data_IF_990545724264
#
_entry.id   IF_990545724264
#
_cell.length_a   1.000
_cell.length_b   1.000
_cell.length_c   1.000
_cell.angle_alpha   90.00
_cell.angle_beta   90.00
_cell.angle_gamma   90.00
#
_symmetry.space_group_name_H-M   'P 1'
#
loop_
_entity.id
_entity.type
_entity.pdbx_description
1 polymer ?
#
# COMPACT_ATOMS: atom_id res chain seq x y z
N UNK A 1 -2.55 7.35 9.27
CA UNK A 1 -2.52 5.78 9.38
C UNK A 1 -0.78 5.64 9.60
N UNK A 2 -0.43 5.42 10.62
CA UNK A 2 0.88 4.52 10.83
C UNK A 2 0.71 3.26 10.33
N UNK A 3 1.72 2.64 9.94
CA UNK A 3 2.07 1.05 9.70
C UNK A 3 2.48 0.38 10.76
N UNK A 4 2.29 1.15 11.90
CA UNK A 4 2.88 0.25 13.11
C UNK A 4 2.69 -1.27 13.46
N UNK A 5 1.23 -1.82 12.65
CA UNK A 5 1.48 -2.90 13.76
C UNK A 5 -0.05 -4.06 12.77
N UNK A 6 0.03 -3.55 11.14
CA UNK A 6 -0.86 -4.34 10.50
C UNK A 6 -0.13 -4.84 9.19
N UNK A 7 -0.53 -6.03 8.83
CA UNK A 7 0.34 -6.30 7.51
C UNK A 7 -0.30 -5.71 6.23
N UNK A 8 0.46 -6.01 5.84
CA UNK A 8 0.19 -4.76 3.85
C UNK A 8 -1.30 -5.57 3.15
N UNK A 9 -1.39 -6.54 3.82
CA UNK A 9 -2.73 -6.94 3.42
C UNK A 9 -3.88 -6.28 4.10
N UNK A 10 -4.20 -5.90 5.05
CA UNK A 10 -5.16 -5.25 5.62
C UNK A 10 -4.81 -3.63 5.29
N UNK A 11 -3.65 -3.33 5.35
CA UNK A 11 -3.39 -2.21 4.89
C UNK A 11 -4.30 -1.85 3.94
N UNK A 12 -4.17 -2.28 2.16
CA UNK A 12 -4.08 -2.20 1.40
C UNK A 12 -5.79 -2.45 0.97
N UNK A 13 -6.31 -3.89 2.07
CA UNK A 13 -7.96 -4.31 1.67
C UNK A 13 -8.47 -2.60 2.54
N UNK A 14 -7.83 -1.88 3.79
CA UNK A 14 -8.32 -0.50 4.35
C UNK A 14 -8.57 0.54 3.18
N UNK A 15 -7.42 0.81 2.43
CA UNK A 15 -6.89 1.78 1.66
C UNK A 15 -8.65 1.66 0.12
N UNK A 16 -8.62 0.32 0.15
CA UNK A 16 -9.67 -0.07 -0.91
C UNK A 16 -11.24 -0.05 -0.56
N UNK A 17 -11.29 -0.11 0.34
CA UNK A 17 -12.57 0.05 1.27
C UNK A 17 -13.05 1.54 1.33
N UNK A 18 -11.94 2.71 1.76
CA UNK A 18 -12.10 3.58 2.17
C UNK A 18 -12.51 4.34 0.46
N UNK A 19 -11.70 3.99 -0.82
CA UNK A 19 -11.88 4.28 -2.08
C UNK A 19 -13.15 3.85 -2.36
N UNK A 20 -13.54 2.79 -2.10
CA UNK A 20 -14.88 2.25 -2.58
C UNK A 20 -15.90 3.24 -1.68
N UNK A 21 -15.94 3.35 -0.73
CA UNK A 21 -16.81 4.26 0.23
C UNK A 21 -16.78 5.78 -0.42
N UNK A 22 -15.57 6.28 -0.37
CA UNK A 22 -16.00 7.64 -1.11
C UNK A 22 -16.80 7.98 -2.47
N UNK A 23 -16.10 6.43 -3.30
CA UNK A 23 -17.10 6.35 -4.95
C UNK A 23 -18.72 6.07 -4.45
N UNK A 24 -19.08 5.70 -3.68
CA UNK A 24 -20.07 5.62 -3.55
C UNK A 24 -20.93 6.74 -3.12
N UNK A 25 -20.11 8.05 -2.81
CA UNK A 25 -20.66 9.45 -1.93
C UNK A 25 -20.57 10.02 -3.22
N UNK A 26 -20.51 9.75 -4.85
CA UNK A 26 -19.62 10.72 -5.59
C UNK A 26 -18.43 11.34 -5.43
N UNK A 27 -17.83 11.25 -4.88
CA UNK A 27 -16.30 11.57 -4.36
C UNK A 27 -15.23 10.65 -4.65
N UNK A 28 -15.40 10.06 -5.76
CA UNK A 28 -14.11 9.07 -6.01
C UNK A 28 -12.84 9.62 -6.01
N UNK A 29 -11.99 8.86 -5.33
CA UNK A 29 -10.23 8.61 -5.51
C UNK A 29 -9.59 8.54 -6.97
N UNK A 30 -9.48 9.22 -7.64
CA UNK A 30 -8.37 8.91 -8.73
C UNK A 30 -7.00 8.18 -8.18
N UNK A 31 -7.13 6.77 -8.65
CA UNK A 31 -6.10 6.02 -8.59
C UNK A 31 -4.75 6.50 -8.14
N UNK A 32 -4.41 7.60 -8.92
CA UNK A 32 -2.75 8.12 -9.00
C UNK A 32 -2.75 8.48 -7.67
N UNK A 33 -3.86 9.39 -6.97
CA UNK A 33 -3.84 9.65 -5.18
C UNK A 33 -4.10 8.70 -4.61
N UNK A 34 -4.72 7.67 -4.69
CA UNK A 34 -4.59 6.61 -4.14
C UNK A 34 -3.55 5.66 -4.14
N UNK A 35 -3.03 5.33 -4.65
CA UNK A 35 -1.71 4.90 -5.28
C UNK A 35 -0.29 5.80 -4.49
N UNK A 36 -0.15 7.07 -4.32
CA UNK A 36 0.44 7.92 -3.60
C UNK A 36 0.15 8.09 -1.72
N UNK A 37 -0.67 7.90 -1.85
CA UNK A 37 -1.34 7.90 -0.38
C UNK A 37 -1.10 6.67 0.06
N UNK A 38 -1.38 5.75 -0.76
CA UNK A 38 -1.00 3.66 -0.74
C UNK A 38 0.87 3.96 0.17
N UNK A 39 1.68 4.52 -0.97
CA UNK A 39 3.50 4.72 -1.09
C UNK A 39 3.75 5.27 0.33
N UNK A 40 3.22 6.95 0.48
CA UNK A 40 3.22 8.18 1.63
C UNK A 40 2.83 7.08 2.99
N UNK A 41 2.06 6.52 3.03
CA UNK A 41 1.56 5.85 4.32
C UNK A 41 2.57 4.27 4.49
N UNK A 42 3.33 4.00 4.12
CA UNK A 42 4.36 2.61 4.26
C UNK A 42 5.53 3.24 5.64
N UNK A 43 5.82 2.24 5.96
CA UNK A 43 6.85 2.09 6.94
C UNK A 43 8.10 2.17 6.37
N UNK A 44 8.70 3.18 6.56
CA UNK A 44 10.38 3.36 5.92
C UNK A 44 11.56 1.97 5.32
N UNK A 45 10.87 0.87 6.23
CA UNK A 45 10.95 -0.40 5.79
C UNK A 45 10.89 -0.86 4.57
N UNK A 46 9.85 -0.58 3.48
CA UNK A 46 9.31 -0.40 2.66
C UNK A 46 10.01 1.00 1.22
N UNK A 47 11.03 1.70 1.90
CA UNK A 47 11.22 2.80 1.24
C UNK A 47 12.34 2.54 -0.04
N UNK A 48 11.93 1.21 -0.32
CA UNK A 48 13.13 0.27 -1.61
C UNK A 48 12.17 0.54 -2.43
N UNK A 49 11.20 0.26 -2.15
CA UNK A 49 10.06 -0.11 -2.93
C UNK A 49 9.39 0.75 -3.53
N UNK A 50 9.18 2.09 -2.95
CA UNK A 50 8.93 3.04 -3.68
C UNK A 50 9.40 3.80 -4.44
N UNK A 51 10.80 3.57 -5.17
CA UNK A 51 11.56 3.84 -5.50
C UNK A 51 11.71 2.75 -6.90
N UNK A 52 11.20 1.44 -6.86
CA UNK A 52 11.28 0.93 -7.88
C UNK A 52 9.31 1.14 -8.34
N UNK A 53 8.79 1.78 -7.71
CA UNK A 53 7.31 1.83 -8.27
C UNK A 53 7.11 3.04 -8.98
N UNK A 54 7.17 3.51 -10.43
CA UNK A 54 7.46 4.19 -11.32
C UNK A 54 5.76 4.37 -12.01
N UNK A 55 4.80 4.91 -11.39
CA UNK A 55 3.51 4.80 -11.99
C UNK A 55 3.04 3.82 -11.71
N UNK A 56 2.60 2.84 -10.43
CA UNK A 56 2.03 1.90 -10.49
C UNK A 56 0.53 2.16 -10.59
N UNK A 57 -0.61 1.15 -11.39
CA UNK A 57 -1.54 0.98 -10.94
C UNK A 57 -1.57 0.96 -9.46
N UNK A 58 -3.06 0.86 -8.83
CA UNK A 58 -3.16 0.25 -7.30
C UNK A 58 -3.13 -1.38 -7.19
N UNK A 59 -2.97 -2.19 -7.73
CA UNK A 59 -3.09 -3.44 -8.12
C UNK A 59 -1.37 -4.15 -7.82
N UNK A 60 -0.62 -3.39 -8.99
CA UNK A 60 1.16 -3.56 -9.16
C UNK A 60 1.60 -3.47 -7.71
N UNK A 61 1.23 -2.18 -6.53
CA UNK A 61 1.77 -1.57 -5.88
C UNK A 61 1.24 -3.00 -4.77
N UNK A 62 -0.06 -3.14 -4.54
CA UNK A 62 -0.45 -3.71 -3.51
C UNK A 62 0.41 -5.56 -3.95
N UNK A 63 0.73 -6.02 -5.16
CA UNK A 63 1.55 -7.23 -5.49
C UNK A 63 2.98 -6.62 -5.35
N UNK A 64 3.86 -5.69 -4.92
CA UNK A 64 4.98 -6.03 -5.00
C UNK A 64 4.99 -5.65 -3.55
N UNK A 65 4.37 -4.62 -2.75
CA UNK A 65 4.14 -4.70 -1.26
C UNK A 65 4.54 -5.58 -0.38
N UNK A 66 3.31 -6.98 -1.18
CA UNK A 66 3.18 -8.32 -0.45
C UNK A 66 4.66 -9.32 -0.47
N UNK A 67 4.88 -8.65 -1.85
CA UNK A 67 6.28 -9.63 -1.80
C UNK A 67 7.20 -9.18 -0.98
N UNK A 68 7.18 -7.88 -0.80
CA UNK A 68 8.68 -7.17 -0.08
C UNK A 68 8.50 -7.55 1.37
N UNK A 69 6.82 -8.00 2.00
CA UNK A 69 6.56 -8.19 3.37
C UNK A 69 6.86 -9.56 3.46
N UNK A 70 6.68 -10.24 2.44
CA UNK A 70 7.08 -12.10 2.36
C UNK A 70 8.75 -11.82 2.90
N UNK A 71 10.01 -10.97 1.69
CA UNK A 71 11.14 -10.88 1.97
C UNK A 71 11.19 -10.10 3.15
N UNK A 72 10.85 -9.01 3.82
CA UNK A 72 11.34 -8.77 5.37
C UNK A 72 10.76 -9.61 6.50
N UNK A 73 9.55 -10.56 6.16
CA UNK A 73 9.50 -11.55 7.00
C UNK A 73 10.56 -12.54 7.19
N UNK A 74 11.24 -12.97 5.42
CA UNK A 74 12.02 -14.40 5.86
C UNK A 74 13.51 -13.53 6.33
N UNK A 75 13.78 -12.46 5.99
CA UNK A 75 15.48 -11.70 6.21
C UNK A 75 15.25 -11.52 7.94
N UNK A 76 14.41 -11.11 8.36
CA UNK A 76 14.31 -11.52 10.25
C UNK A 76 14.86 -12.66 10.32
N UNK A 77 16.12 -13.01 11.15
CA UNK A 77 16.03 -14.32 12.22
C UNK A 77 15.29 -13.65 13.26
N UNK A 78 14.27 -15.27 13.08
CA UNK A 78 14.06 -15.26 14.61
C UNK A 78 14.85 -15.62 15.96
#
# INVERSE_FOLDING_TARGET
MVLGDRSISEYCQKMKLLSDLLANIDSSVPEKTLVSYLINGLSPQFDNIAIVLRHPTFLQARSILLLEEQHLSRARPQ
#
